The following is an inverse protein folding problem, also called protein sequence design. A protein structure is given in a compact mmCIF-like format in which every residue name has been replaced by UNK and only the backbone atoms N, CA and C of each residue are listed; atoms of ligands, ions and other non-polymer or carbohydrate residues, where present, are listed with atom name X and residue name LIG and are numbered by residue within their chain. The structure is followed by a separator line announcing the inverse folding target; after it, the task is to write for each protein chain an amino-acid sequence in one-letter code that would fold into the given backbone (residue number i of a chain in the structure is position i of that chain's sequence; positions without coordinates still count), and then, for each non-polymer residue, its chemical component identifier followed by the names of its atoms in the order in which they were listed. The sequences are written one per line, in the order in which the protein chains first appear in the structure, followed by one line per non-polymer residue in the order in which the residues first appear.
data_IF_994664349004
#
_entry.id   IF_994664349004
#
_cell.length_a   1.000
_cell.length_b   1.000
_cell.length_c   1.000
_cell.angle_alpha   90.00
_cell.angle_beta   90.00
_cell.angle_gamma   90.00
#
_symmetry.space_group_name_H-M   'P 1'
#
loop_
_entity.id
_entity.type
_entity.pdbx_description
1 polymer ?
#
# COMPACT_ATOMS: atom_id res chain seq x y z
N UNK A 1 3.94 -6.05 -11.89
CA UNK A 1 3.65 -6.97 -10.71
C UNK A 1 2.29 -8.11 -10.66
N UNK A 2 1.66 -7.52 -11.70
CA UNK A 2 0.01 -8.49 -11.51
C UNK A 2 -0.01 -9.89 -12.02
N UNK A 3 0.98 -10.57 -12.38
CA UNK A 3 1.22 -11.89 -13.11
C UNK A 3 1.69 -12.62 -11.20
N UNK A 4 2.86 -11.92 -10.87
CA UNK A 4 3.07 -12.22 -9.64
C UNK A 4 2.39 -12.51 -8.34
N UNK A 5 1.72 -11.50 -8.44
CA UNK A 5 0.55 -11.62 -7.14
C UNK A 5 -0.40 -12.38 -7.51
N UNK A 6 -0.78 -13.13 -8.73
CA UNK A 6 -1.82 -14.21 -8.58
C UNK A 6 -0.70 -15.20 -8.08
N UNK A 7 0.31 -15.58 -8.22
CA UNK A 7 1.28 -16.49 -8.20
C UNK A 7 1.33 -16.94 -6.23
N UNK A 8 0.69 -15.93 -5.88
CA UNK A 8 0.38 -15.98 -4.28
C UNK A 8 -0.57 -16.29 -4.12
N UNK A 9 -1.07 -17.60 -2.85
CA UNK A 9 -2.66 -18.35 -2.66
C UNK A 9 -2.11 -18.00 -1.27
N UNK A 10 -3.87 -17.75 -0.59
CA UNK A 10 -3.40 -17.15 0.26
C UNK A 10 -4.15 -18.82 1.33
N UNK A 11 -3.26 -19.10 2.66
CA UNK A 11 -3.04 -20.00 3.57
C UNK A 11 -2.08 -21.29 2.67
N UNK A 12 -1.10 -20.97 1.47
CA UNK A 12 -0.46 -21.58 0.96
C UNK A 12 0.96 -21.13 0.88
N UNK A 13 0.87 -19.69 0.29
CA UNK A 13 2.13 -19.43 0.27
C UNK A 13 2.92 -18.95 1.19
N UNK A 14 4.32 -19.42 1.98
CA UNK A 14 4.65 -19.17 3.12
C UNK A 14 5.69 -17.28 2.84
N UNK A 15 6.24 -16.92 3.87
CA UNK A 15 6.84 -15.80 3.29
C UNK A 15 8.13 -15.85 2.91
N UNK A 16 8.25 -17.05 2.70
CA UNK A 16 10.17 -17.36 2.02
C UNK A 16 9.97 -17.48 0.58
N UNK A 17 8.64 -17.77 0.07
CA UNK A 17 8.33 -18.02 -1.53
C UNK A 17 7.82 -16.38 -1.72
N UNK A 18 7.28 -15.83 -1.19
CA UNK A 18 6.89 -14.00 -1.56
C UNK A 18 7.78 -13.73 -1.69
N UNK A 19 9.20 -13.63 -1.02
CA UNK A 19 10.50 -12.68 -1.00
C UNK A 19 10.88 -13.50 -2.38
N UNK A 20 10.76 -14.66 -2.74
CA UNK A 20 11.31 -15.06 -3.68
C UNK A 20 10.44 -14.98 -5.06
N UNK A 21 9.10 -14.77 -5.38
CA UNK A 21 8.25 -14.15 -6.07
C UNK A 21 8.37 -13.10 -6.08
N UNK A 22 8.36 -11.95 -5.42
CA UNK A 22 8.11 -10.43 -5.27
C UNK A 22 10.01 -9.63 -4.77
N UNK A 23 10.48 -10.33 -4.25
CA UNK A 23 11.64 -9.82 -3.52
C UNK A 23 11.31 -8.87 -2.28
N UNK A 24 12.37 -8.01 -1.87
CA UNK A 24 11.61 -7.55 -0.56
C UNK A 24 10.92 -6.59 -1.09
N UNK A 25 9.81 -6.54 0.53
CA UNK A 25 8.88 -5.44 0.48
C UNK A 25 9.81 -3.80 0.69
N UNK A 26 8.69 -3.11 -0.47
CA UNK A 26 9.09 -1.42 -0.43
C UNK A 26 8.63 -0.67 1.12
N UNK A 27 8.08 -1.43 1.29
CA UNK A 27 8.03 -1.24 3.02
C UNK A 27 7.17 -2.17 4.00
N UNK A 28 6.98 -1.87 5.56
CA UNK A 28 6.59 -2.71 6.01
C UNK A 28 5.60 -1.67 6.64
N UNK A 29 4.90 -2.69 7.43
CA UNK A 29 3.21 -1.88 7.80
C UNK A 29 4.05 -0.84 9.24
N UNK A 30 3.58 -0.04 9.64
CA UNK A 30 4.05 0.92 10.53
C UNK A 30 3.43 0.43 12.05
N UNK A 31 2.21 -0.09 12.33
CA UNK A 31 1.88 -0.81 13.39
C UNK A 31 2.34 -1.87 13.68
N UNK A 32 2.48 -2.79 12.61
CA UNK A 32 2.66 -4.27 12.67
C UNK A 32 3.64 -4.91 11.53
N UNK A 33 4.37 -5.44 12.10
CA UNK A 33 6.16 -6.12 11.52
C UNK A 33 5.56 -7.02 10.00
N UNK A 34 4.16 -7.93 10.32
CA UNK A 34 3.44 -8.97 9.65
C UNK A 34 3.01 -8.76 8.47
N UNK A 35 2.80 -7.06 8.05
CA UNK A 35 2.42 -6.59 6.86
C UNK A 35 3.85 -6.11 5.96
N UNK A 36 3.60 -6.32 4.41
CA UNK A 36 4.39 -5.96 4.08
C UNK A 36 4.16 -6.12 2.61
N UNK A 37 4.67 -4.26 2.35
CA UNK A 37 3.59 -3.17 1.36
C UNK A 37 4.83 -3.51 0.10
N UNK A 38 4.29 -3.99 -1.31
CA UNK A 38 4.97 -3.50 -2.28
C UNK A 38 4.57 -3.18 -3.01
N UNK A 39 5.12 -1.57 -3.54
CA UNK A 39 5.29 0.14 -4.29
C UNK A 39 5.42 -0.59 -5.75
N UNK A 40 4.95 -0.46 -6.98
CA UNK A 40 5.20 -0.05 -7.99
C UNK A 40 4.80 1.03 -9.14
N UNK A 41 5.62 1.72 -9.35
CA UNK A 41 5.42 3.18 -10.06
C UNK A 41 6.35 3.05 -11.44
N UNK A 42 5.74 3.62 -12.12
CA UNK A 42 6.12 3.51 -13.91
C UNK A 42 5.56 5.24 -13.87
N UNK A 43 6.52 6.24 -13.99
CA UNK A 43 6.36 7.32 -14.91
C UNK A 43 7.18 7.70 -16.01
N UNK A 44 6.42 8.37 -17.00
CA UNK A 44 6.57 8.71 -18.31
C UNK A 44 6.53 10.21 -18.16
N UNK A 45 7.94 10.63 -19.10
CA UNK A 45 8.42 12.14 -19.03
C UNK A 45 7.87 12.56 -19.92
N UNK A 46 7.25 13.94 -19.69
CA UNK A 46 6.74 14.88 -21.21
C UNK A 46 7.77 15.56 -21.85
N UNK A 47 7.38 15.81 -23.01
CA UNK A 47 8.66 16.74 -23.84
C UNK A 47 9.13 17.87 -23.14
N UNK A 48 10.74 18.39 -23.41
CA UNK A 48 11.03 19.15 -22.71
C UNK A 48 10.03 20.56 -22.69
N UNK A 49 9.29 20.92 -23.71
CA UNK A 49 8.57 22.19 -23.81
C UNK A 49 7.46 22.07 -22.84
N UNK A 50 7.21 20.96 -21.72
CA UNK A 50 6.27 20.35 -21.22
C UNK A 50 7.06 20.60 -19.66
N UNK A 51 8.71 21.42 -19.59
CA UNK A 51 9.03 21.38 -18.40
C UNK A 51 9.31 19.66 -17.70
N UNK A 52 9.35 18.88 -18.80
CA UNK A 52 9.46 17.45 -18.05
C UNK A 52 8.75 16.57 -16.98
N UNK A 53 7.27 17.74 -16.82
CA UNK A 53 6.75 17.06 -16.53
C UNK A 53 6.06 15.38 -16.30
N UNK A 54 5.89 14.61 -15.08
CA UNK A 54 6.29 13.33 -15.08
C UNK A 54 4.88 13.02 -14.98
N UNK A 55 4.32 12.49 -16.60
CA UNK A 55 2.40 11.67 -15.84
C UNK A 55 2.88 10.36 -15.40
N UNK A 56 2.28 9.86 -14.71
CA UNK A 56 1.70 8.80 -13.66
C UNK A 56 1.43 7.57 -14.60
N UNK A 57 2.20 6.80 -14.62
CA UNK A 57 1.64 5.62 -15.91
C UNK A 57 0.64 4.32 -15.13
N UNK A 58 1.95 3.67 -14.10
CA UNK A 58 1.22 2.68 -13.33
C UNK A 58 1.80 2.94 -11.88
N UNK A 59 0.50 2.74 -11.28
CA UNK A 59 1.04 3.10 -9.51
C UNK A 59 -0.36 1.85 -9.02
N UNK A 60 0.91 0.51 -8.78
CA UNK A 60 -0.16 -0.25 -8.25
C UNK A 60 0.97 -1.06 -6.71
N UNK A 61 0.01 -1.46 -5.98
CA UNK A 61 -0.28 -1.33 -4.33
C UNK A 61 -0.27 -2.76 -4.16
N UNK A 62 0.71 -3.74 -3.56
CA UNK A 62 0.47 -4.81 -3.09
C UNK A 62 0.40 -5.42 -2.22
N UNK A 63 -0.29 -4.83 -1.32
CA UNK A 63 -0.63 -5.55 0.57
C UNK A 63 -0.81 -7.18 0.75
N UNK A 64 0.65 -7.08 1.38
CA UNK A 64 0.39 -8.52 1.94
C UNK A 64 0.34 -9.04 3.58
N UNK A 65 -0.45 -10.10 4.02
CA UNK A 65 -0.55 -9.94 5.31
C UNK A 65 -0.01 -11.57 5.77
N UNK A 66 0.24 -11.51 6.59
CA UNK A 66 1.71 -12.66 6.86
C UNK A 66 1.26 -13.11 8.68
N UNK A 67 0.96 -14.40 8.87
CA UNK A 67 0.53 -14.49 10.03
C UNK A 67 2.01 -15.07 11.04
N UNK A 68 1.69 -14.85 12.51
CA UNK A 68 2.71 -15.39 12.92
C UNK A 68 3.54 -16.81 13.03
N UNK A 69 3.03 -17.68 12.16
CA UNK A 69 3.65 -18.41 11.10
C UNK A 69 4.62 -18.67 10.18
N UNK A 70 4.43 -17.25 9.44
CA UNK A 70 4.99 -17.11 8.36
C UNK A 70 4.09 -17.72 7.11
N UNK A 71 2.56 -17.56 7.06
CA UNK A 71 2.06 -18.16 6.18
C UNK A 71 0.90 -16.74 5.61
N UNK A 72 0.52 -16.68 4.28
CA UNK A 72 -0.02 -15.78 3.58
C UNK A 72 -1.51 -16.03 3.85
N UNK A 73 -2.09 -14.65 5.02
CA UNK A 73 -3.27 -14.90 5.03
C UNK A 73 -4.21 -13.69 4.79
N UNK A 74 -3.92 -13.13 4.08
CA UNK A 74 -4.62 -11.92 3.63
C UNK A 74 -3.58 -11.10 2.22
N UNK A 75 -4.26 -10.64 1.07
CA UNK A 75 -3.33 -10.28 -0.19
C UNK A 75 -4.46 -9.20 -0.93
N UNK A 76 -4.34 -7.91 -0.60
CA UNK A 76 -4.81 -7.24 -1.65
C UNK A 76 -4.09 -5.89 -2.83
N UNK A 77 -4.63 -6.35 -3.64
CA UNK A 77 -4.32 -5.67 -4.60
C UNK A 77 -4.99 -4.13 -5.70
N UNK A 78 -4.20 -3.20 -5.36
CA UNK A 78 -4.71 -2.05 -5.54
C UNK A 78 -3.63 -0.70 -6.69
N UNK A 79 -4.76 -0.79 -7.62
CA UNK A 79 -4.27 -0.37 -8.82
C UNK A 79 -4.88 1.11 -8.89
N UNK A 80 -3.93 1.96 -10.27
CA UNK A 80 -4.01 3.44 -9.94
C UNK A 80 -6.05 4.23 -9.94
N UNK A 81 -6.70 2.73 -10.20
CA UNK A 81 -8.38 3.52 -10.63
C UNK A 81 -8.68 2.92 -9.71
N UNK A 82 -8.19 1.90 -8.75
CA UNK A 82 -9.04 1.36 -7.50
C UNK A 82 -8.52 2.03 -6.17
N UNK A 83 -7.40 2.71 -6.29
CA UNK A 83 -6.87 3.73 -5.52
C UNK A 83 -7.93 5.01 -5.25
N UNK A 84 -8.05 5.12 -6.70
CA UNK A 84 -8.92 7.05 -6.84
C UNK A 84 -10.28 6.73 -6.64
N UNK A 85 -11.12 5.74 -6.70
CA UNK A 85 -12.25 4.93 -5.76
C UNK A 85 -12.73 4.49 -4.77
N UNK A 86 -11.41 4.33 -3.70
CA UNK A 86 -12.08 4.41 -2.34
C UNK A 86 -12.19 5.89 -2.01
N UNK A 87 -13.21 6.46 -1.73
CA UNK A 87 -13.86 7.51 -0.96
C UNK A 87 -13.01 7.32 0.56
N UNK A 88 -12.23 8.06 0.83
CA UNK A 88 -12.47 8.09 2.40
C UNK A 88 -13.20 8.61 2.94
N UNK A 89 -14.65 8.44 3.41
CA UNK A 89 -15.63 8.96 4.02
C UNK A 89 -15.27 9.58 5.05
N UNK A 90 -15.07 10.81 5.52
CA UNK A 90 -14.44 11.40 6.46
C UNK A 90 -15.50 11.51 7.91
N UNK A 91 -16.70 11.04 7.86
CA UNK A 91 -17.92 9.92 8.64
C UNK A 91 -16.62 8.64 9.07
N UNK A 92 -16.48 8.89 10.57
CA UNK A 92 -16.12 7.71 11.72
C UNK A 92 -17.42 6.67 11.78
N UNK A 93 -17.65 5.96 11.10
CA UNK A 93 -18.79 4.69 11.25
C UNK A 93 -18.15 3.12 11.71
N UNK A 94 -18.65 2.44 12.55
CA UNK A 94 -18.86 1.23 13.00
C UNK A 94 -18.29 0.26 13.21
N UNK A 95 -17.28 0.07 13.52
CA UNK A 95 -17.38 -1.25 15.04
C UNK A 95 -17.30 -2.81 14.17
N UNK A 96 -16.84 -2.78 12.32
CA UNK A 96 -16.64 -4.14 12.26
C UNK A 96 -14.91 -4.19 11.52
N UNK A 97 -14.26 -4.93 12.23
CA UNK A 97 -13.23 -4.64 12.72
C UNK A 97 -12.11 -5.29 12.33
N UNK A 98 -12.04 -6.18 10.81
CA UNK A 98 -11.60 -7.34 10.87
C UNK A 98 -10.44 -7.04 9.67
N UNK A 99 -10.85 -6.47 8.48
CA UNK A 99 -10.26 -6.08 7.26
C UNK A 99 -10.18 -5.13 6.45
N UNK A 100 -11.26 -4.36 6.28
CA UNK A 100 -10.90 -2.69 5.75
C UNK A 100 -10.74 -1.92 6.30
N UNK A 101 -10.61 -1.82 7.86
CA UNK A 101 -9.84 -1.18 8.50
C UNK A 101 -8.12 -1.29 8.24
N UNK A 102 -7.88 -2.28 7.90
CA UNK A 102 -6.47 -2.50 8.17
C UNK A 102 -6.18 -1.33 6.29
N UNK A 103 -6.41 -1.84 5.46
CA UNK A 103 -5.99 -0.92 3.85
C UNK A 103 -6.57 0.47 4.48
N UNK A 104 -7.79 0.48 4.99
CA UNK A 104 -8.25 2.18 5.14
C UNK A 104 -6.67 2.72 6.34
N UNK A 105 -6.35 2.37 6.99
CA UNK A 105 -5.47 2.57 8.10
C UNK A 105 -3.57 2.87 7.46
N UNK A 106 -3.40 2.05 6.74
CA UNK A 106 -2.21 2.04 6.00
C UNK A 106 -2.32 3.34 4.98
N UNK A 107 -3.72 3.35 4.01
CA UNK A 107 -3.71 4.52 3.00
C UNK A 107 -3.81 5.67 3.90
N UNK A 108 -4.87 6.02 5.03
CA UNK A 108 -4.68 7.02 5.94
C UNK A 108 -3.29 7.46 6.23
N UNK A 109 -2.61 6.44 6.67
CA UNK A 109 -1.59 6.52 7.09
C UNK A 109 -0.19 7.02 6.43
N UNK A 110 -0.18 6.84 4.86
CA UNK A 110 0.38 6.85 3.57
C UNK A 110 0.04 8.57 3.41
N UNK A 111 -1.19 8.97 3.58
CA UNK A 111 -1.71 10.42 2.80
C UNK A 111 -1.05 11.25 4.35
N UNK A 112 -1.17 10.59 5.41
CA UNK A 112 -0.88 11.56 6.88
C UNK A 112 0.62 12.02 6.37
N UNK A 113 1.44 10.88 6.24
CA UNK A 113 2.88 10.80 5.80
C UNK A 113 3.11 11.68 4.82
N UNK A 114 2.25 12.08 3.48
CA UNK A 114 2.15 12.78 2.04
C UNK A 114 2.03 14.35 2.72
N UNK A 115 1.26 14.72 3.71
CA UNK A 115 0.49 15.56 3.52
C UNK A 115 1.33 16.64 5.07
N UNK A 116 2.05 15.32 6.01
CA UNK A 116 3.08 16.02 7.16
C UNK A 116 4.18 15.27 6.90
N UNK A 117 5.33 15.18 5.88
CA UNK A 117 6.06 14.39 6.25
C UNK A 117 6.71 14.63 7.29
N UNK A 118 7.16 15.58 7.87
CA UNK A 118 8.11 15.82 8.78
C UNK A 118 7.74 15.51 10.08
N UNK A 119 5.94 15.68 10.66
CA UNK A 119 5.32 14.94 11.38
C UNK A 119 5.32 16.21 12.12
N UNK A 120 5.88 17.59 11.86
CA UNK A 120 5.74 18.73 12.91
C UNK A 120 4.54 20.05 12.57
N UNK A 121 3.38 19.52 11.58
CA UNK A 121 2.20 20.70 11.51
C UNK A 121 1.35 20.09 12.91
N UNK A 122 1.32 19.10 13.58
CA UNK A 122 0.48 18.81 15.01
C UNK A 122 1.10 19.57 15.91
N UNK A 123 2.67 19.87 16.03
CA UNK A 123 3.01 20.75 17.22
C UNK A 123 2.67 21.89 16.99
N UNK A 124 1.89 22.79 16.51
CA UNK A 124 2.15 24.42 15.91
C UNK A 124 0.41 25.13 16.60
N UNK A 125 -0.22 23.91 16.98
CA UNK A 125 -1.63 24.50 18.24
C UNK A 125 -1.31 24.39 19.11
N UNK A 126 -0.51 25.75 19.94
CA UNK A 126 -0.58 25.52 21.38
C UNK A 126 -0.52 27.17 21.05
#
# INVERSE_FOLDING_TARGET
MDIKEKQLVINQTNKNDIFKILGPPSTKGMFDNNVYIYIERKTSSSKLRKLGKKKLLINNVLIVEIDNKGILVSKEFLNKEKINKINFSESTTDKNYSKRSFVYGFLSSMRQKINDPLGKKRNQQN
#
